data_IF_191474210851
#
_entry.id   IF_191474210851
#
_cell.length_a   1.000
_cell.length_b   1.000
_cell.length_c   1.000
_cell.angle_alpha   90.00
_cell.angle_beta   90.00
_cell.angle_gamma   90.00
#
_symmetry.space_group_name_H-M   'P 1'
#
loop_
_entity.id
_entity.type
_entity.pdbx_description
1 polymer ?
#
# COMPACT_ATOMS: atom_id res chain seq x y z
N UNK A 1 23.05 -7.69 13.20
CA UNK A 1 21.75 -7.12 14.28
C UNK A 1 21.60 -7.21 16.06
N UNK A 2 22.05 -6.58 16.93
CA UNK A 2 21.77 -7.43 18.52
C UNK A 2 20.45 -6.81 18.82
N UNK A 3 20.01 -7.63 19.57
CA UNK A 3 18.52 -8.47 20.22
C UNK A 3 18.07 -6.60 20.61
N UNK A 4 18.53 -5.96 21.15
CA UNK A 4 18.53 -4.27 21.95
C UNK A 4 17.99 -3.64 20.76
N UNK A 5 18.34 -3.74 19.42
CA UNK A 5 18.11 -2.77 18.31
C UNK A 5 16.86 -3.53 18.10
N UNK A 6 16.81 -4.79 17.77
CA UNK A 6 15.13 -5.15 16.65
C UNK A 6 14.22 -4.91 18.34
N UNK A 7 14.16 -5.05 19.61
CA UNK A 7 13.36 -4.55 20.28
C UNK A 7 13.22 -2.70 20.59
N UNK A 8 14.22 -2.37 19.96
CA UNK A 8 14.16 -0.94 20.07
C UNK A 8 13.12 -0.73 19.04
N UNK A 9 13.60 -1.27 17.61
CA UNK A 9 12.78 -0.98 16.38
C UNK A 9 11.36 -0.81 16.46
N UNK A 10 10.99 -2.38 17.15
CA UNK A 10 9.82 -3.12 17.57
C UNK A 10 8.80 -2.04 18.64
N UNK A 11 9.54 -1.23 19.32
CA UNK A 11 8.91 -0.48 20.17
C UNK A 11 9.08 0.75 19.50
N UNK A 12 9.43 1.43 19.17
CA UNK A 12 9.09 2.56 17.93
C UNK A 12 8.50 2.22 17.39
N UNK A 13 8.42 1.25 16.76
CA UNK A 13 7.05 1.36 15.15
C UNK A 13 5.67 0.82 16.03
N UNK A 14 5.58 0.25 17.13
CA UNK A 14 4.50 0.33 17.67
C UNK A 14 3.98 1.96 18.23
N UNK A 15 4.85 2.54 18.85
CA UNK A 15 4.49 4.05 18.90
C UNK A 15 3.79 4.66 17.74
N UNK A 16 4.68 4.47 16.93
CA UNK A 16 4.29 5.18 15.74
C UNK A 16 2.74 4.67 14.93
N UNK A 17 2.10 3.46 15.13
CA UNK A 17 1.04 2.50 15.13
C UNK A 17 0.03 3.54 16.15
N UNK A 18 0.57 3.97 17.24
CA UNK A 18 -0.20 4.41 18.03
C UNK A 18 -0.67 5.80 18.46
N UNK A 19 0.24 6.68 17.76
CA UNK A 19 -0.31 8.11 17.13
C UNK A 19 -0.40 7.69 15.84
N UNK A 20 -0.64 7.34 14.75
CA UNK A 20 -1.58 6.71 13.54
C UNK A 20 -2.98 6.46 13.85
N UNK A 21 -2.63 5.52 15.20
CA UNK A 21 -4.30 5.57 15.57
C UNK A 21 -4.87 6.73 16.47
N UNK A 22 -3.94 7.39 16.95
CA UNK A 22 -4.70 8.91 18.03
C UNK A 22 -4.73 9.84 16.98
N UNK A 23 -4.40 10.16 15.64
CA UNK A 23 -4.49 10.76 14.28
C UNK A 23 -5.94 10.67 14.27
N UNK A 24 -6.01 9.63 13.72
CA UNK A 24 -7.56 8.77 13.27
C UNK A 24 -8.55 9.14 14.01
N UNK A 25 -8.35 9.05 15.37
CA UNK A 25 -9.42 9.07 16.04
C UNK A 25 -9.56 11.08 16.75
N UNK A 26 -8.53 11.36 16.32
CA UNK A 26 -8.81 13.11 16.53
C UNK A 26 -9.21 13.65 15.43
N UNK A 27 -8.79 13.22 14.56
CA UNK A 27 -8.94 14.27 13.35
C UNK A 27 -10.19 13.63 12.39
N UNK A 28 -11.47 14.27 12.55
CA UNK A 28 -12.66 13.92 11.16
C UNK A 28 -12.48 13.71 10.10
N UNK A 29 -11.45 14.39 9.28
CA UNK A 29 -11.29 13.87 7.83
C UNK A 29 -11.43 12.31 7.82
N UNK A 30 -10.13 11.79 8.42
CA UNK A 30 -9.50 10.66 8.58
C UNK A 30 -10.61 9.41 8.99
N UNK A 31 -11.63 9.70 9.95
CA UNK A 31 -12.82 9.35 10.44
C UNK A 31 -13.99 8.99 8.96
N UNK A 32 -14.36 10.24 8.47
CA UNK A 32 -15.23 10.15 7.30
C UNK A 32 -14.27 9.54 5.75
N UNK A 33 -13.33 9.54 6.09
CA UNK A 33 -12.11 8.76 5.11
C UNK A 33 -11.97 6.88 5.25
N UNK A 34 -12.50 6.40 6.25
CA UNK A 34 -12.26 5.31 6.94
C UNK A 34 -11.11 4.71 6.83
N UNK A 35 -9.61 5.78 6.65
CA UNK A 35 -8.33 5.31 6.75
C UNK A 35 -7.86 4.61 8.04
N UNK A 36 -7.02 3.74 7.59
CA UNK A 36 -6.35 2.25 8.74
C UNK A 36 -5.82 3.21 9.24
N UNK A 37 -5.17 2.75 10.58
CA UNK A 37 -4.27 3.83 11.54
C UNK A 37 -2.92 3.20 10.93
N UNK A 38 -3.02 1.67 10.43
CA UNK A 38 -1.45 1.55 10.06
C UNK A 38 -1.20 2.92 8.84
N UNK A 39 -2.25 3.09 7.95
CA UNK A 39 -1.32 3.53 6.82
C UNK A 39 -1.25 5.18 7.05
N UNK A 40 -2.16 5.94 8.57
CA UNK A 40 -1.64 6.81 9.01
C UNK A 40 -0.49 7.31 9.60
N UNK A 41 -0.05 6.28 10.58
CA UNK A 41 1.48 5.77 11.11
C UNK A 41 2.27 5.27 10.31
N UNK A 42 2.19 5.07 9.13
CA UNK A 42 3.39 4.87 8.08
C UNK A 42 3.66 6.68 7.09
N UNK A 43 2.46 7.14 6.59
CA UNK A 43 2.34 8.24 6.51
C UNK A 43 3.47 9.39 7.58
N UNK A 44 2.94 9.38 8.85
CA UNK A 44 3.79 9.67 10.37
C UNK A 44 4.84 9.55 10.36
N UNK A 45 5.17 8.38 9.98
CA UNK A 45 7.01 7.38 9.75
C UNK A 45 7.75 8.10 8.33
N UNK A 46 6.97 8.13 7.70
CA UNK A 46 7.83 8.53 6.72
C UNK A 46 8.04 10.20 6.01
N UNK A 47 7.49 10.98 7.24
CA UNK A 47 7.75 12.69 7.34
C UNK A 47 8.58 12.64 8.42
N UNK A 48 8.94 11.45 9.49
CA UNK A 48 9.82 11.42 10.31
C UNK A 48 11.17 10.90 9.47
N UNK A 49 11.36 10.20 8.89
CA UNK A 49 12.29 9.39 8.14
C UNK A 49 12.93 10.32 7.54
N UNK A 50 13.78 9.65 6.20
CA UNK A 50 15.16 10.46 5.66
C UNK A 50 14.50 11.01 4.04
N UNK A 51 13.58 10.66 4.20
CA UNK A 51 12.36 11.34 2.80
C UNK A 51 11.84 12.43 3.13
N UNK A 52 11.90 13.16 3.93
CA UNK A 52 11.31 14.26 4.34
C UNK A 52 11.74 14.84 5.70
N UNK A 53 11.99 14.67 6.71
CA UNK A 53 13.02 15.37 7.76
C UNK A 53 14.31 15.36 7.28
N UNK A 54 14.94 14.17 6.94
CA UNK A 54 16.57 14.18 6.44
C UNK A 54 17.02 14.89 5.43
N UNK A 55 16.21 14.71 3.85
CA UNK A 55 16.14 15.78 3.28
C UNK A 55 16.25 17.28 3.25
N UNK A 56 15.02 17.76 4.88
CA UNK A 56 14.88 18.99 5.15
C UNK A 56 15.70 20.04 5.90
N UNK A 57 16.53 18.73 6.60
CA UNK A 57 17.67 19.39 7.24
C UNK A 57 18.85 19.34 6.63
N UNK A 58 19.27 18.21 5.69
CA UNK A 58 20.33 18.63 4.32
C UNK A 58 20.07 19.68 4.10
N UNK A 59 18.98 19.67 3.49
CA UNK A 59 18.69 21.26 2.73
C UNK A 59 19.00 22.73 3.34
N UNK A 60 18.59 22.46 4.66
CA UNK A 60 19.10 23.66 5.82
C UNK A 60 20.47 23.91 6.13
N UNK A 61 21.27 22.82 6.59
CA UNK A 61 22.35 22.32 6.98
C UNK A 61 23.18 22.58 6.13
N UNK A 62 23.44 21.95 4.68
CA UNK A 62 24.16 21.89 3.63
C UNK A 62 24.86 20.49 3.94
N UNK A 63 24.83 19.83 5.01
CA UNK A 63 25.38 18.73 5.15
C UNK A 63 24.40 17.19 5.94
N UNK A 64 24.43 16.15 5.52
CA UNK A 64 23.80 15.27 5.58
C UNK A 64 23.90 14.56 7.09
N UNK A 65 23.57 15.68 8.11
CA UNK A 65 23.70 15.37 9.46
C UNK A 65 23.00 14.19 10.26
N UNK A 66 21.48 14.25 9.22
CA UNK A 66 20.52 13.06 9.76
C UNK A 66 19.85 11.98 8.70
N UNK A 67 20.91 10.88 7.97
CA UNK A 67 20.56 10.57 6.59
C UNK A 67 19.39 9.55 6.88
N UNK A 68 18.93 9.50 8.18
CA UNK A 68 17.76 8.71 8.65
C UNK A 68 16.88 9.35 8.94
N UNK A 69 16.73 10.29 8.86
CA UNK A 69 15.67 11.18 10.49
C UNK A 69 16.17 11.20 11.32
N UNK A 70 15.04 11.07 11.92
CA UNK A 70 15.06 10.91 13.55
C UNK A 70 14.98 9.90 13.59
N UNK A 71 15.24 8.72 13.26
CA UNK A 71 15.27 7.11 13.25
C UNK A 71 16.98 6.62 13.13
N UNK A 72 17.21 5.40 13.05
CA UNK A 72 18.85 5.11 12.76
C UNK A 72 18.70 3.79 12.07
N UNK A 73 19.60 3.86 11.68
CA UNK A 73 19.84 2.96 10.25
C UNK A 73 19.45 1.26 10.89
N UNK A 74 20.02 0.54 11.90
CA UNK A 74 19.72 -0.03 12.18
C UNK A 74 17.97 -0.38 12.76
N UNK A 75 17.27 0.17 12.66
CA UNK A 75 15.76 0.49 13.12
C UNK A 75 15.35 0.01 11.64
N UNK A 76 15.88 1.33 10.40
CA UNK A 76 15.49 0.70 8.92
C UNK A 76 15.72 -0.34 8.65
N UNK A 77 16.58 -1.11 8.71
CA UNK A 77 17.36 -2.56 8.58
C UNK A 77 15.96 -3.70 9.28
N UNK A 78 15.70 -3.17 9.98
CA UNK A 78 14.83 -4.27 11.18
C UNK A 78 13.62 -4.09 10.26
N UNK A 79 12.90 -3.11 9.71
CA UNK A 79 11.64 -2.19 9.44
C UNK A 79 12.02 -2.78 8.10
N UNK A 80 12.84 -3.16 7.39
CA UNK A 80 12.88 -3.17 5.64
C UNK A 80 12.52 -4.89 5.30
N UNK A 81 12.79 -6.04 7.06
CA UNK A 81 12.96 -7.40 6.90
C UNK A 81 11.44 -7.56 7.38
N UNK A 82 10.86 -6.98 8.28
CA UNK A 82 9.49 -7.28 9.34
C UNK A 82 8.71 -7.75 7.77
N UNK A 83 8.33 -6.84 7.06
CA UNK A 83 7.45 -7.47 6.05
C UNK A 83 6.86 -8.45 5.46
N UNK A 84 8.40 -9.47 4.69
CA UNK A 84 8.65 -10.18 4.29
C UNK A 84 8.50 -11.52 5.49
N UNK A 85 8.60 -11.33 6.77
CA UNK A 85 8.52 -12.40 8.18
C UNK A 85 7.19 -11.95 8.12
N UNK A 86 6.56 -11.31 8.50
CA UNK A 86 5.22 -11.18 8.73
C UNK A 86 4.27 -11.64 7.91
N UNK A 87 4.65 -11.53 6.04
CA UNK A 87 3.61 -11.93 5.35
C UNK A 87 3.68 -13.55 5.53
N UNK A 88 4.80 -14.33 5.12
CA UNK A 88 4.62 -15.56 5.29
C UNK A 88 3.91 -16.13 6.72
N UNK A 89 3.84 -15.54 7.81
CA UNK A 89 2.87 -15.84 8.81
C UNK A 89 1.32 -15.51 8.69
N UNK A 90 0.82 -14.25 7.71
CA UNK A 90 -0.03 -14.51 7.08
C UNK A 90 -0.65 -15.16 6.34
N UNK A 91 0.33 -15.62 5.11
CA UNK A 91 -0.03 -16.59 4.64
C UNK A 91 -0.12 -18.51 5.32
N UNK A 92 0.90 -18.50 6.05
CA UNK A 92 0.57 -19.79 6.65
C UNK A 92 -0.40 -20.10 7.61
N UNK A 93 -1.29 -19.00 7.74
CA UNK A 93 -2.45 -19.11 8.88
C UNK A 93 -3.53 -18.61 7.85
N UNK A 94 -3.48 -18.26 7.11
CA UNK A 94 -4.65 -17.84 5.89
C UNK A 94 -5.88 -18.89 5.83
N UNK A 95 -5.06 -20.13 5.83
CA UNK A 95 -6.54 -21.17 5.94
C UNK A 95 -6.71 -21.91 7.15
N UNK A 96 -5.83 -21.75 7.92
CA UNK A 96 -6.18 -22.15 9.29
C UNK A 96 -7.52 -21.78 9.78
N UNK A 97 -8.29 -22.49 10.31
CA UNK A 97 -10.01 -22.47 11.26
C UNK A 97 -10.83 -22.59 9.88
N UNK A 98 -10.56 -22.65 8.85
CA UNK A 98 -11.90 -22.50 7.88
C UNK A 98 -12.07 -24.30 7.47
N UNK A 99 -12.84 -24.37 7.48
CA UNK A 99 -13.70 -26.13 6.84
C UNK A 99 -13.83 -25.95 4.93
N UNK A 100 -12.79 -26.07 4.41
CA UNK A 100 -12.60 -26.01 2.63
C UNK A 100 -14.24 -26.14 2.16
N UNK A 101 -15.25 -25.39 1.41
CA UNK A 101 -16.28 -26.03 1.09
C UNK A 101 -16.19 -26.80 -0.05
N UNK A 102 -17.22 -27.46 -0.69
CA UNK A 102 -16.91 -27.91 -2.42
C UNK A 102 -16.61 -27.40 -3.63
N UNK A 103 -15.89 -27.70 -3.62
CA UNK A 103 -15.44 -27.05 -5.40
C UNK A 103 -16.33 -26.52 -6.04
N UNK A 104 -17.76 -27.19 -6.36
CA UNK A 104 -18.92 -26.53 -6.78
C UNK A 104 -19.36 -25.01 -6.16
N UNK A 105 -18.87 -24.97 -5.11
CA UNK A 105 -19.66 -23.80 -4.21
C UNK A 105 -18.73 -22.59 -4.26
N UNK A 106 -17.19 -23.27 -4.57
CA UNK A 106 -15.98 -21.95 -4.11
C UNK A 106 -16.41 -21.57 -5.92
N UNK A 107 -16.55 -22.58 -7.01
CA UNK A 107 -16.87 -21.69 -7.90
C UNK A 107 -17.97 -21.19 -8.89
N UNK A 108 -19.61 -21.51 -8.15
CA UNK A 108 -20.54 -20.42 -8.29
C UNK A 108 -19.73 -19.38 -7.22
N UNK A 109 -19.64 -19.01 -6.51
CA UNK A 109 -19.35 -17.83 -5.53
C UNK A 109 -17.65 -17.23 -6.08
N UNK A 110 -16.88 -17.72 -6.11
CA UNK A 110 -15.58 -17.02 -6.26
C UNK A 110 -15.31 -17.07 -7.95
N UNK A 111 -15.74 -17.92 -9.00
CA UNK A 111 -15.88 -17.69 -10.38
C UNK A 111 -15.91 -16.60 -10.95
N UNK A 112 -17.42 -16.08 -10.64
CA UNK A 112 -17.24 -14.53 -10.97
C UNK A 112 -16.49 -13.73 -10.81
N UNK A 113 -16.41 -13.50 -9.38
CA UNK A 113 -14.92 -12.69 -9.12
C UNK A 113 -13.93 -12.80 -9.45
N UNK A 114 -13.45 -14.43 -9.59
CA UNK A 114 -12.44 -14.48 -10.63
C UNK A 114 -12.24 -13.55 -11.70
N UNK A 115 -13.28 -13.99 -12.53
CA UNK A 115 -13.52 -13.71 -14.12
C UNK A 115 -13.22 -11.82 -13.71
N UNK A 116 -14.15 -11.32 -13.05
CA UNK A 116 -13.88 -9.96 -12.92
C UNK A 116 -12.42 -9.31 -12.67
N UNK A 117 -12.07 -9.40 -11.52
CA UNK A 117 -10.82 -9.32 -11.22
C UNK A 117 -9.70 -9.73 -12.20
N UNK A 118 -9.90 -10.66 -13.00
CA UNK A 118 -8.97 -11.07 -14.18
C UNK A 118 -9.32 -9.64 -15.43
N UNK A 119 -10.40 -9.64 -15.68
CA UNK A 119 -11.07 -8.41 -16.92
C UNK A 119 -10.18 -6.86 -16.13
N UNK A 120 -10.48 -7.00 -15.00
CA UNK A 120 -9.89 -5.68 -13.83
C UNK A 120 -8.24 -5.57 -14.31
N UNK A 121 -7.47 -6.81 -14.24
CA UNK A 121 -6.25 -7.16 -14.43
C UNK A 121 -5.63 -6.63 -15.59
N UNK A 122 -6.08 -7.37 -16.74
CA UNK A 122 -6.09 -7.52 -17.86
C UNK A 122 -5.94 -6.09 -18.18
N UNK A 123 -6.89 -5.24 -17.94
CA UNK A 123 -7.21 -3.85 -18.01
C UNK A 123 -6.34 -3.06 -17.69
N UNK A 124 -5.35 -3.47 -16.74
CA UNK A 124 -4.97 -2.51 -15.91
C UNK A 124 -3.38 -2.52 -16.87
N UNK A 125 -3.17 -3.78 -17.18
CA UNK A 125 -1.99 -3.77 -17.83
C UNK A 125 -2.03 -3.69 -19.29
N UNK A 126 -3.10 -3.89 -19.91
CA UNK A 126 -3.36 -2.97 -21.17
C UNK A 126 -3.31 -1.36 -20.93
N UNK A 127 -3.69 -0.91 -19.97
CA UNK A 127 -3.77 0.26 -19.98
C UNK A 127 -2.79 1.11 -19.78
N UNK A 128 -1.74 0.38 -18.55
CA UNK A 128 -0.22 0.81 -18.27
C UNK A 128 0.63 0.49 -19.58
N UNK A 129 0.81 -0.82 -19.99
CA UNK A 129 1.77 -1.02 -20.79
C UNK A 129 1.34 0.42 -22.24
N UNK A 130 0.18 0.16 -22.49
CA UNK A 130 0.06 1.20 -23.56
C UNK A 130 0.58 2.40 -23.11
N UNK A 131 -0.10 3.27 -21.87
CA UNK A 131 0.59 4.54 -21.47
C UNK A 131 2.33 4.53 -21.29
N UNK A 132 3.05 2.98 -21.08
CA UNK A 132 4.76 2.98 -20.40
C UNK A 132 4.74 3.36 -22.33
N UNK A 133 4.72 2.24 -22.91
CA UNK A 133 5.04 2.14 -24.19
C UNK A 133 4.99 3.33 -24.95
N UNK A 134 3.69 4.32 -25.55
CA UNK A 134 3.35 5.00 -26.07
C UNK A 134 4.17 6.11 -25.72
N UNK A 135 3.85 6.57 -24.51
CA UNK A 135 4.18 8.00 -24.01
C UNK A 135 5.69 7.97 -23.25
N UNK A 136 5.65 6.87 -22.23
CA UNK A 136 6.65 7.02 -20.79
C UNK A 136 8.11 6.81 -21.88
N UNK A 137 8.22 5.51 -22.25
CA UNK A 137 9.24 5.50 -22.91
C UNK A 137 9.84 6.42 -23.73
N UNK A 138 8.91 6.73 -24.80
CA UNK A 138 9.61 7.60 -25.50
C UNK A 138 9.88 8.81 -25.50
N UNK A 139 9.27 9.45 -24.16
CA UNK A 139 9.81 10.74 -23.27
C UNK A 139 10.34 11.19 -22.59
N UNK A 140 10.84 9.14 -21.53
CA UNK A 140 11.39 10.27 -20.95
C UNK A 140 12.53 8.59 -20.34
N UNK A 141 12.22 7.68 -21.25
CA UNK A 141 13.31 6.42 -21.37
C UNK A 141 12.94 5.41 -20.11
N UNK A 142 11.98 5.80 -20.24
CA UNK A 142 11.47 4.42 -18.65
C UNK A 142 11.43 3.02 -19.19
N UNK A 143 11.59 2.12 -18.15
CA UNK A 143 11.57 0.48 -18.98
C UNK A 143 10.23 0.08 -18.96
N UNK A 144 10.03 -0.22 -20.08
CA UNK A 144 9.19 -1.15 -20.25
C UNK A 144 7.99 -1.92 -19.52
N UNK A 145 8.63 -2.89 -18.36
CA UNK A 145 8.22 -3.34 -17.56
C UNK A 145 7.36 -2.14 -15.94
N UNK A 146 7.71 -1.08 -16.22
CA UNK A 146 7.31 -0.33 -15.42
C UNK A 146 5.25 -0.15 -16.15
N UNK A 147 4.68 -0.73 -17.14
CA UNK A 147 4.04 -0.98 -17.90
C UNK A 147 2.73 -1.91 -16.89
N UNK A 148 3.84 -2.62 -16.12
CA UNK A 148 2.73 -3.75 -15.25
C UNK A 148 2.27 -2.88 -14.03
N UNK A 149 3.34 -1.94 -13.46
CA UNK A 149 3.12 -1.25 -11.65
C UNK A 149 1.84 -1.15 -11.66
N UNK A 150 0.99 -0.78 -12.44
CA UNK A 150 -0.30 -0.01 -12.52
C UNK A 150 -1.00 -1.63 -11.76
N UNK A 151 -0.94 -2.62 -12.13
CA UNK A 151 -1.59 -3.87 -11.97
C UNK A 151 -1.17 -4.80 -10.97
N UNK A 152 0.56 -4.37 -10.74
CA UNK A 152 1.18 -5.38 -9.65
C UNK A 152 0.13 -4.48 -8.59
N UNK A 153 0.91 -2.88 -8.34
CA UNK A 153 0.46 -2.20 -7.43
C UNK A 153 -1.06 -2.38 -6.68
N UNK A 154 -2.31 -2.09 -7.96
CA UNK A 154 -3.42 -1.79 -7.29
C UNK A 154 -4.35 -3.05 -7.16
N UNK A 155 -3.79 -4.42 -7.82
CA UNK A 155 -4.59 -5.40 -7.40
C UNK A 155 -3.89 -6.15 -7.06
N UNK A 156 -2.78 -6.54 -6.89
CA UNK A 156 -1.96 -7.44 -6.25
C UNK A 156 -1.56 -6.99 -4.94
N UNK A 157 -1.30 -5.17 -4.76
CA UNK A 157 -1.04 -4.57 -3.68
C UNK A 157 0.73 -5.24 -2.78
N UNK A 158 0.90 -5.19 -1.93
CA UNK A 158 2.76 -5.03 -1.11
C UNK A 158 3.01 -6.56 -1.34
N UNK A 159 1.79 -7.41 -1.38
CA UNK A 159 2.38 -8.68 -1.02
C UNK A 159 2.58 -9.09 -2.72
N UNK A 160 1.81 -8.69 -3.41
CA UNK A 160 2.29 -9.11 -5.13
C UNK A 160 3.64 -8.84 -5.67
N UNK A 161 3.88 -6.78 -4.93
CA UNK A 161 5.43 -6.32 -5.33
C UNK A 161 6.61 -7.15 -4.52
N UNK A 162 6.11 -7.35 -3.04
CA UNK A 162 7.14 -7.90 -2.62
C UNK A 162 7.36 -9.72 -3.26
N UNK A 163 6.57 -10.10 -3.49
CA UNK A 163 7.02 -12.00 -4.51
C UNK A 163 7.46 -11.61 -5.89
N UNK A 164 7.59 -10.50 -6.31
CA UNK A 164 8.10 -9.75 -7.48
C UNK A 164 9.66 -9.43 -7.46
N UNK A 165 10.24 -8.55 -6.01
CA UNK A 165 11.44 -8.06 -5.92
C UNK A 165 12.60 -8.90 -7.34
N UNK A 166 12.70 -10.07 -7.33
CA UNK A 166 14.12 -11.19 -7.64
C UNK A 166 13.48 -10.60 -9.53
N UNK A 167 12.50 -10.41 -9.88
CA UNK A 167 11.87 -10.66 -10.95
C UNK A 167 12.13 -9.19 -11.40
N UNK A 168 11.66 -7.92 -10.69
CA UNK A 168 12.34 -6.92 -11.49
C UNK A 168 13.65 -6.59 -11.52
N UNK A 169 14.51 -6.84 -10.56
CA UNK A 169 15.98 -7.03 -10.75
C UNK A 169 16.56 -7.75 -11.65
N UNK A 170 15.68 -8.96 -12.34
CA UNK A 170 16.13 -9.82 -13.51
C UNK A 170 15.89 -8.87 -14.76
N UNK A 171 14.63 -8.31 -14.97
CA UNK A 171 14.55 -7.05 -15.99
C UNK A 171 15.15 -6.05 -16.28
N UNK A 172 15.94 -5.31 -15.14
CA UNK A 172 16.87 -4.82 -15.18
C UNK A 172 16.07 -3.44 -14.85
N UNK A 173 15.36 -3.66 -13.60
CA UNK A 173 14.39 -2.63 -13.24
C UNK A 173 14.16 -2.77 -11.91
N UNK A 174 15.67 -2.67 -11.35
CA UNK A 174 15.54 -2.81 -9.45
C UNK A 174 14.67 -2.05 -9.04
N UNK A 175 14.34 -0.64 -9.42
CA UNK A 175 13.93 0.55 -8.51
C UNK A 175 12.02 -0.03 -8.91
N UNK A 176 12.17 -0.83 -9.81
CA UNK A 176 10.15 -1.49 -9.81
C UNK A 176 9.56 -1.97 -8.44
N UNK A 177 10.25 -2.36 -7.52
CA UNK A 177 9.68 -3.06 -6.29
C UNK A 177 9.29 -1.58 -5.52
N UNK A 178 10.62 -0.73 -5.44
CA UNK A 178 9.90 0.33 -4.61
C UNK A 178 9.52 1.17 -4.93
N UNK A 179 8.93 1.02 -6.17
CA UNK A 179 7.70 2.19 -7.23
C UNK A 179 6.40 1.08 -6.79
N UNK A 180 6.45 -0.08 -6.89
CA UNK A 180 5.33 -1.08 -7.31
C UNK A 180 4.90 -0.93 -5.69
N UNK A 181 5.60 -0.95 -4.38
CA UNK A 181 5.26 -1.16 -3.14
C UNK A 181 4.62 0.59 -2.96
N UNK A 182 5.31 1.34 -3.46
CA UNK A 182 5.05 3.09 -2.96
C UNK A 182 3.42 3.23 -3.74
N UNK A 183 3.30 2.80 -5.28
CA UNK A 183 2.22 2.95 -5.71
C UNK A 183 1.08 1.76 -5.13
N UNK A 184 1.64 1.01 -4.67
CA UNK A 184 0.41 0.07 -3.56
C UNK A 184 -0.63 0.86 -2.66
N UNK A 185 0.36 1.56 -2.09
CA UNK A 185 -0.10 2.54 -1.05
C UNK A 185 -0.99 3.75 -1.79
N UNK A 186 -0.56 4.50 -2.29
CA UNK A 186 -1.47 5.20 -3.84
C UNK A 186 -2.53 4.37 -3.81
N UNK A 187 -2.87 3.37 -4.51
CA UNK A 187 -3.94 2.23 -5.00
C UNK A 187 -5.02 2.27 -3.81
N UNK A 188 -4.34 2.33 -2.51
CA UNK A 188 -5.02 1.94 -1.10
C UNK A 188 -6.27 2.95 -0.87
N UNK A 189 -5.32 4.36 -1.29
CA UNK A 189 -5.41 5.53 -0.57
C UNK A 189 -6.62 6.03 -2.04
N UNK A 190 -6.50 6.13 -3.24
CA UNK A 190 -6.96 6.07 -3.97
C UNK A 190 -8.51 5.83 -3.93
N UNK A 191 -8.50 4.45 -3.96
CA UNK A 191 -9.46 3.13 -3.89
C UNK A 191 -10.44 3.65 -2.60
N UNK A 192 -9.72 3.95 -1.57
CA UNK A 192 -10.87 4.29 -0.26
C UNK A 192 -11.39 5.79 -0.70
N UNK A 193 -10.77 6.57 -1.17
CA UNK A 193 -10.85 8.56 -1.16
C UNK A 193 -12.47 8.18 -2.26
N UNK A 194 -11.72 7.63 -3.42
CA UNK A 194 -12.64 7.58 -5.13
C UNK A 194 -14.04 6.89 -4.38
N UNK A 195 -13.52 5.85 -3.66
CA UNK A 195 -15.04 4.64 -3.29
C UNK A 195 -16.00 5.31 -2.33
N UNK A 196 -15.43 6.59 -0.93
CA UNK A 196 -15.93 7.00 -0.02
C UNK A 196 -17.14 8.10 -1.12
N UNK A 197 -16.51 8.96 -1.84
CA UNK A 197 -16.76 10.05 -2.64
C UNK A 197 -17.71 9.51 -3.60
N UNK A 198 -17.44 8.11 -4.06
CA UNK A 198 -18.65 7.47 -5.01
C UNK A 198 -20.23 7.38 -4.05
N UNK A 199 -19.69 6.32 -3.27
CA UNK A 199 -21.12 6.06 -2.08
C UNK A 199 -21.77 7.05 -1.56
N UNK A 200 -20.86 8.07 -1.52
CA UNK A 200 -21.80 9.37 -0.93
C UNK A 200 -22.86 9.92 -2.27
N UNK A 201 -22.44 9.68 -3.57
CA UNK A 201 -22.66 10.44 -4.27
C UNK A 201 -24.37 9.51 -4.34
N UNK A 202 -23.86 8.23 -4.84
CA UNK A 202 -25.07 6.92 -4.50
C UNK A 202 -25.97 7.10 -3.73
N UNK A 203 -25.67 6.92 -2.57
CA UNK A 203 -26.91 7.84 -1.37
C UNK A 203 -27.28 8.62 -1.60
N UNK A 204 -26.83 9.82 -1.78
CA UNK A 204 -27.86 11.30 -2.42
C UNK A 204 -28.67 11.25 -3.30
N UNK A 205 -27.98 10.26 -4.33
CA UNK A 205 -29.25 10.32 -5.55
C UNK A 205 -29.61 8.97 -5.32
N UNK A 206 -30.31 8.34 -3.99
CA UNK A 206 -31.21 7.45 -3.81
C UNK A 206 -30.74 6.42 -4.91
N UNK A 207 -29.52 5.87 -5.03
CA UNK A 207 -29.27 4.84 -5.90
C UNK A 207 -28.63 3.45 -4.91
N UNK A 208 -28.38 3.48 -3.67
CA UNK A 208 -27.93 2.62 -2.93
C UNK A 208 -28.98 2.03 -2.23
N UNK A 209 -28.77 0.73 -2.73
CA UNK A 209 -29.65 -0.18 -1.91
C UNK A 209 -29.56 -0.34 -0.20
N UNK A 210 -28.83 -0.51 -0.15
CA UNK A 210 -27.83 -0.32 1.23
C UNK A 210 -28.05 0.58 2.15
N UNK A 211 -27.94 2.08 1.64
CA UNK A 211 -27.35 3.02 2.52
C UNK A 211 -28.79 3.99 2.53
N UNK A 212 -29.44 4.41 2.91
CA UNK A 212 -30.61 5.15 3.12
C UNK A 212 -29.92 6.39 3.47
N UNK A 213 -30.33 7.83 3.21
CA UNK A 213 -29.85 9.33 3.49
C UNK A 213 -30.40 9.39 5.17
N UNK A 214 -30.68 9.06 5.79
CA UNK A 214 -31.23 8.82 6.90
C UNK A 214 -30.13 9.21 8.32
N UNK A 215 -28.96 8.42 7.72
CA UNK A 215 -28.00 8.62 8.44
C UNK A 215 -27.07 10.15 8.52
N UNK A 216 -27.87 10.84 9.01
CA UNK A 216 -26.56 12.09 9.67
C UNK A 216 -25.51 11.85 10.64
N UNK A 217 -24.47 12.17 9.88
CA UNK A 217 -23.02 11.74 10.38
C UNK A 217 -23.11 13.52 11.83
N UNK A 218 -23.30 12.80 13.01
CA UNK A 218 -22.98 13.27 14.11
C UNK A 218 -21.59 12.88 14.19
#
# INVERSE_FOLDING_TARGET
MTVEIVAFALMVISIVLIIGKWIRLRIPVFQRLFLPSSLLGGFFALLLGPEVIGRIITAVTGEEVMPYGIFTEGIYEVWAELPGLLINVVFASLFIGFALPRLQEIWKVGGPQVALGYTISWAQYAVGMAIVLVILTPLFGTNPAAGALIEISFVGGHGTAAGLSDTFESLGFPEGYDLAVGLATVGILSGVVIGIVMLNIAARKGKSETLNTQMTFQ
#
